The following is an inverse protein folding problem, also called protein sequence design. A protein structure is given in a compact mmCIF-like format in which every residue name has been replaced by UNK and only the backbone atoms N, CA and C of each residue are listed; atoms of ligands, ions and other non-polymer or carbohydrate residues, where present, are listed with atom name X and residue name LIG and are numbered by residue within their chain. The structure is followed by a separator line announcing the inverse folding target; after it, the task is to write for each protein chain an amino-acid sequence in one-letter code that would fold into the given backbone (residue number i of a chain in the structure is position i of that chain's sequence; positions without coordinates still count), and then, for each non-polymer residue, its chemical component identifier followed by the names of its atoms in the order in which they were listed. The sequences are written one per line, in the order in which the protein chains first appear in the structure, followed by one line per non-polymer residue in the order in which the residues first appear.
data_IF_306683800133
#
_entry.id   IF_306683800133
#
_cell.length_a   1.000
_cell.length_b   1.000
_cell.length_c   1.000
_cell.angle_alpha   90.00
_cell.angle_beta   90.00
_cell.angle_gamma   90.00
#
_symmetry.space_group_name_H-M   'P 1'
#
loop_
_entity.id
_entity.type
_entity.pdbx_description
1 polymer ?
#
# COMPACT_ATOMS: atom_id res chain seq x y z
N UNK A 1 -4.96 17.38 10.54
CA UNK A 1 -5.20 16.96 8.94
C UNK A 1 -5.85 17.02 8.10
N UNK A 2 -5.81 17.28 7.26
CA UNK A 2 -6.80 17.01 6.28
C UNK A 2 -6.65 15.27 5.42
N UNK A 3 -8.23 14.82 5.46
CA UNK A 3 -7.99 13.21 4.98
C UNK A 3 -7.31 13.47 3.90
N UNK A 4 -6.54 12.16 3.60
CA UNK A 4 -6.12 12.08 2.23
C UNK A 4 -7.19 11.89 0.99
N UNK A 5 -6.92 12.12 -0.70
CA UNK A 5 -8.17 11.78 -1.41
C UNK A 5 -7.96 10.46 -1.59
N UNK A 6 -9.03 9.80 -1.63
CA UNK A 6 -9.44 8.38 -2.49
C UNK A 6 -9.00 8.41 -3.92
N UNK A 7 -7.18 7.60 -3.92
CA UNK A 7 -6.92 7.16 -5.33
C UNK A 7 -7.55 6.55 -5.56
N UNK A 8 -7.96 6.23 -7.28
CA UNK A 8 -8.22 5.37 -7.57
C UNK A 8 -7.64 4.26 -8.01
N UNK A 9 -7.09 3.16 -7.68
CA UNK A 9 -5.94 2.33 -7.50
C UNK A 9 -5.43 1.47 -8.34
N UNK A 10 -4.68 2.05 -8.90
CA UNK A 10 -4.04 0.86 -9.74
C UNK A 10 -2.69 0.79 -9.69
N UNK A 11 -2.99 -0.65 -8.50
CA UNK A 11 -2.05 -1.63 -8.04
C UNK A 11 -1.25 -2.33 -9.13
N UNK A 12 0.08 -1.78 -9.11
CA UNK A 12 1.43 -1.97 -10.07
C UNK A 12 2.19 -3.15 -9.36
N UNK A 13 3.08 -3.85 -9.57
CA UNK A 13 3.83 -5.18 -8.94
C UNK A 13 5.00 -4.14 -8.94
N UNK A 14 5.51 -4.35 -7.88
CA UNK A 14 6.80 -3.67 -7.17
C UNK A 14 6.07 -1.69 -6.63
N UNK A 15 4.59 -1.74 -6.51
CA UNK A 15 4.36 -0.41 -5.91
C UNK A 15 3.78 -0.57 -4.33
N UNK A 16 5.10 0.52 -3.72
CA UNK A 16 4.58 1.47 -2.66
C UNK A 16 3.00 1.12 -1.96
N UNK A 17 2.59 -0.09 -1.08
CA UNK A 17 1.09 0.56 -0.83
C UNK A 17 1.00 0.65 0.99
N UNK A 18 0.46 0.35 1.63
CA UNK A 18 0.07 0.22 3.05
C UNK A 18 -0.86 -1.20 2.98
N UNK A 19 -1.12 -1.74 4.35
CA UNK A 19 -1.60 -2.57 4.55
C UNK A 19 -2.25 -2.63 5.97
N UNK A 20 -3.44 -2.77 6.03
CA UNK A 20 -4.05 -2.77 7.52
C UNK A 20 -3.99 -4.12 8.32
N UNK A 21 -3.38 -4.12 9.34
CA UNK A 21 -3.07 -4.92 9.95
C UNK A 21 -2.61 -4.99 11.23
N UNK A 22 -3.48 -5.93 12.64
CA UNK A 22 -2.87 -5.28 13.90
C UNK A 22 -3.73 -4.38 14.54
N UNK A 23 -4.47 -3.49 13.96
CA UNK A 23 -5.43 -2.03 14.17
C UNK A 23 -4.30 -0.91 13.58
N UNK A 24 -3.14 -1.53 12.36
CA UNK A 24 -2.27 -0.36 12.01
C UNK A 24 -2.04 -0.40 10.63
N UNK A 25 -2.10 0.79 9.98
CA UNK A 25 -1.61 0.42 8.60
C UNK A 25 0.27 0.74 8.32
N UNK A 26 0.69 -0.74 7.32
CA UNK A 26 1.95 -1.08 7.51
C UNK A 26 2.63 -1.08 6.28
N UNK A 27 3.55 -0.19 5.59
CA UNK A 27 3.84 0.20 4.84
C UNK A 27 4.93 -1.45 3.72
N UNK A 28 4.08 -1.97 2.90
CA UNK A 28 4.52 -3.19 2.59
C UNK A 28 4.82 -2.79 0.72
N UNK A 29 5.26 -3.31 0.14
CA UNK A 29 5.84 -3.71 -1.19
C UNK A 29 4.81 -4.74 -1.83
N UNK A 30 4.15 -4.61 -3.22
CA UNK A 30 2.67 -5.36 -3.62
C UNK A 30 3.91 -6.23 -4.55
N UNK A 31 4.08 -7.59 -4.62
CA UNK A 31 5.01 -8.52 -5.12
C UNK A 31 3.67 -8.68 -6.29
N UNK A 32 2.58 -8.92 -5.74
CA UNK A 32 1.89 -9.62 -6.75
C UNK A 32 0.56 -9.58 -6.89
N UNK A 33 -0.51 -9.26 -8.18
CA UNK A 33 -1.76 -9.28 -8.09
C UNK A 33 -2.68 -10.50 -8.33
N UNK A 34 -3.34 -11.00 -7.44
CA UNK A 34 -3.81 -12.28 -8.24
C UNK A 34 -5.67 -11.84 -9.00
N UNK A 35 -5.85 -11.87 -10.26
CA UNK A 35 -6.50 -11.46 -10.80
C UNK A 35 -7.78 -12.49 -11.02
N UNK A 36 -7.22 -13.63 -10.45
CA UNK A 36 -8.18 -15.13 -10.96
C UNK A 36 -9.00 -15.98 -10.53
N UNK A 37 -9.14 -15.59 -9.16
CA UNK A 37 -10.59 -15.96 -8.16
C UNK A 37 -11.22 -14.91 -7.23
N UNK A 38 -12.25 -14.89 -6.85
CA UNK A 38 -13.29 -14.94 -6.05
C UNK A 38 -13.40 -13.82 -5.38
N UNK A 39 -11.82 -14.21 -4.74
CA UNK A 39 -11.39 -13.25 -3.65
C UNK A 39 -10.05 -12.54 -4.24
N UNK A 40 -10.23 -11.55 -4.18
CA UNK A 40 -8.88 -10.02 -4.59
C UNK A 40 -8.70 -10.47 -3.66
N UNK A 41 -7.23 -10.74 -3.91
CA UNK A 41 -6.13 -10.99 -2.87
C UNK A 41 -4.58 -10.52 -3.67
N UNK A 42 -4.03 -9.98 -2.57
CA UNK A 42 -2.29 -9.33 -2.94
C UNK A 42 -1.34 -10.10 -2.49
N UNK A 43 0.01 -10.48 -3.30
CA UNK A 43 1.12 -10.89 -3.04
C UNK A 43 1.95 -9.46 -2.10
N UNK A 44 1.98 -9.20 -0.77
CA UNK A 44 3.16 -8.51 -0.11
C UNK A 44 4.03 -8.71 0.09
N UNK A 45 5.16 -7.76 0.50
CA UNK A 45 6.15 -8.10 1.64
C UNK A 45 6.13 -6.60 2.47
N UNK A 46 5.90 -6.92 3.76
CA UNK A 46 6.07 -5.71 4.73
C UNK A 46 7.57 -5.15 5.15
N UNK A 47 7.37 -4.08 4.99
CA UNK A 47 9.15 -3.55 4.88
C UNK A 47 9.58 -3.49 6.14
N UNK A 48 8.93 -3.36 7.04
CA UNK A 48 9.19 -3.79 8.60
C UNK A 48 10.46 -4.54 8.94
N UNK A 49 9.51 -5.73 8.48
CA UNK A 49 10.28 -6.94 9.12
C UNK A 49 10.27 -8.44 7.95
N UNK A 50 10.19 -7.70 6.41
CA UNK A 50 10.36 -8.46 5.46
C UNK A 50 9.46 -9.91 5.66
N UNK A 51 8.75 -9.80 6.00
CA UNK A 51 7.13 -10.75 5.85
C UNK A 51 6.70 -10.95 5.05
N UNK A 52 6.68 -12.00 4.07
CA UNK A 52 5.77 -12.01 2.71
C UNK A 52 4.48 -12.80 3.02
N UNK A 53 3.52 -12.13 2.50
CA UNK A 53 2.23 -12.87 2.51
C UNK A 53 1.01 -12.36 1.81
N UNK A 54 -0.25 -13.43 1.64
CA UNK A 54 -1.09 -12.75 0.87
C UNK A 54 -2.46 -12.00 1.68
N UNK A 55 -2.94 -10.98 1.24
CA UNK A 55 -3.44 -9.94 1.77
C UNK A 55 -4.58 -10.10 1.11
N UNK A 56 -5.70 -9.05 1.58
CA UNK A 56 -7.16 -8.97 1.10
C UNK A 56 -7.22 -7.80 0.35
N UNK A 57 -7.42 -7.36 -1.12
CA UNK A 57 -7.43 -6.27 -1.66
C UNK A 57 -8.22 -4.92 -0.69
N UNK A 58 -8.91 -5.46 0.31
CA UNK A 58 -9.96 -4.56 1.05
C UNK A 58 -8.67 -3.81 2.13
N UNK A 59 -7.79 -4.92 2.81
CA UNK A 59 -7.05 -4.39 3.82
C UNK A 59 -5.38 -3.53 2.93
N UNK A 60 -5.81 -3.47 2.06
CA UNK A 60 -4.68 -2.63 1.05
C UNK A 60 -4.85 -1.31 0.50
N UNK A 61 -4.67 0.00 0.48
CA UNK A 61 -4.52 1.60 0.21
C UNK A 61 -3.19 1.54 -0.49
N UNK A 62 -3.22 2.62 -1.44
CA UNK A 62 -1.90 3.06 -1.94
C UNK A 62 -1.34 4.18 -0.63
N UNK A 63 -0.03 3.87 -0.59
CA UNK A 63 1.02 4.01 0.35
C UNK A 63 1.26 6.05 -0.17
N UNK A 64 0.62 7.03 0.40
CA UNK A 64 -0.31 8.57 0.16
C UNK A 64 1.24 9.02 1.10
N UNK A 65 2.02 10.23 0.46
CA UNK A 65 2.93 11.07 1.49
C UNK A 65 1.92 12.39 1.27
N UNK A 66 2.38 13.24 2.55
CA UNK A 66 1.67 14.22 2.18
C UNK A 66 2.62 15.55 2.53
N UNK A 67 2.07 16.36 1.50
CA UNK A 67 3.40 17.47 1.21
C UNK A 67 3.42 18.58 1.57
N UNK A 68 1.96 18.86 2.66
CA UNK A 68 1.90 19.86 2.83
C UNK A 68 1.04 21.51 2.17
N UNK A 69 0.60 22.17 2.74
CA UNK A 69 -0.74 22.81 1.75
C UNK A 69 -1.39 22.12 0.87
N UNK A 70 -2.19 21.30 1.75
CA UNK A 70 -2.87 20.27 1.54
C UNK A 70 -2.71 19.36 0.27
N UNK A 71 -1.55 19.14 -0.26
CA UNK A 71 -1.16 18.55 -1.27
C UNK A 71 -0.49 17.42 -1.20
N UNK A 72 -0.93 15.68 -1.92
CA UNK A 72 -0.77 14.55 -1.54
C UNK A 72 0.10 14.45 -2.42
N UNK A 73 0.97 12.98 -2.74
CA UNK A 73 1.11 12.56 -3.75
C UNK A 73 1.26 11.02 -3.12
N UNK A 74 1.26 9.92 -4.61
CA UNK A 74 1.35 8.47 -4.40
C UNK A 74 3.27 8.20 -3.49
N UNK A 75 3.11 7.77 -2.62
CA UNK A 75 4.25 7.57 -2.46
C UNK A 75 5.36 6.41 -2.82
N UNK A 76 6.44 6.88 -3.07
CA UNK A 76 7.83 6.31 -3.60
C UNK A 76 8.54 5.21 -2.75
N UNK A 77 8.72 4.11 -3.38
CA UNK A 77 10.29 3.75 -2.63
C UNK A 77 11.02 4.29 -1.81
N UNK A 78 12.00 5.48 -2.62
CA UNK A 78 12.75 6.55 -1.98
C UNK A 78 12.24 7.26 -0.85
N UNK A 79 10.66 7.57 -0.59
CA UNK A 79 10.34 7.80 0.58
C UNK A 79 10.36 7.45 1.98
N UNK A 80 10.90 6.08 1.73
CA UNK A 80 11.31 5.26 3.23
C UNK A 80 12.32 5.39 3.74
N UNK A 81 13.24 5.96 3.10
CA UNK A 81 15.12 5.85 3.31
C UNK A 81 15.25 7.45 3.53
N UNK A 82 14.15 8.55 3.68
CA UNK A 82 14.13 9.78 3.83
C UNK A 82 13.55 9.79 5.41
#
# INVERSE_FOLDING_TARGET
MPSPPVFKISYQVNSLINVYEREGWWPAILLRVDRHHSHKTHYVRFLLNGLEKWVRLLDVREHVVFLGRNRWRAGLLSDINR
#
